data_IF_087463637634
#
_entry.id   IF_087463637634
#
_cell.length_a   1.000
_cell.length_b   1.000
_cell.length_c   1.000
_cell.angle_alpha   90.00
_cell.angle_beta   90.00
_cell.angle_gamma   90.00
#
_symmetry.space_group_name_H-M   'P 1'
#
loop_
_entity.id
_entity.type
_entity.pdbx_description
1 polymer ?
#
# COMPACT_ATOMS: atom_id res chain seq x y z
N UNK A 1 -7.44 -10.46 -3.91
CA UNK A 1 -7.54 -9.30 -3.10
C UNK A 1 -8.00 -8.86 -1.66
N UNK A 2 -7.38 -8.77 -0.79
CA UNK A 2 -7.88 -7.77 0.35
C UNK A 2 -8.33 -6.43 0.30
N UNK A 3 -9.74 -6.37 -0.03
CA UNK A 3 -10.20 -5.01 0.01
C UNK A 3 -10.97 -4.80 0.68
N UNK A 4 -10.73 -3.77 1.50
CA UNK A 4 -11.72 -3.08 2.59
C UNK A 4 -12.89 -2.05 1.62
N UNK A 5 -14.29 -3.14 1.41
CA UNK A 5 -14.84 -2.18 0.43
C UNK A 5 -15.33 -0.95 1.35
N UNK A 6 -16.04 -0.03 0.59
CA UNK A 6 -16.32 1.31 0.36
C UNK A 6 -17.76 1.27 1.46
N UNK A 7 -17.93 0.13 1.83
CA UNK A 7 -19.46 -0.16 2.45
C UNK A 7 -19.25 -0.77 4.24
N UNK A 8 -17.92 -0.53 4.22
CA UNK A 8 -17.70 -1.37 5.76
C UNK A 8 -17.69 -2.55 5.94
N UNK A 9 -17.63 -3.45 4.70
CA UNK A 9 -17.48 -4.72 5.03
C UNK A 9 -15.38 -5.04 4.15
N UNK A 10 -15.04 -6.45 4.68
CA UNK A 10 -13.76 -6.64 4.58
C UNK A 10 -14.26 -7.83 3.92
N UNK A 11 -13.33 -8.21 3.02
CA UNK A 11 -12.95 -9.52 2.28
C UNK A 11 -12.24 -10.17 2.22
N UNK A 12 -11.80 -11.24 2.31
CA UNK A 12 -10.71 -12.15 2.47
C UNK A 12 -10.74 -13.32 1.15
N UNK A 13 -9.71 -13.27 0.26
CA UNK A 13 -9.61 -14.04 -0.30
C UNK A 13 -9.03 -15.33 0.26
N UNK A 14 -9.88 -16.58 -0.60
CA UNK A 14 -9.46 -17.68 -0.04
C UNK A 14 -7.58 -17.92 -0.29
N UNK A 15 -7.16 -17.67 -1.19
CA UNK A 15 -5.24 -17.90 -1.17
C UNK A 15 -5.25 -17.20 0.07
N UNK A 16 -5.28 -15.78 0.27
CA UNK A 16 -4.43 -15.48 1.86
C UNK A 16 -4.98 -16.43 2.70
N UNK A 17 -6.44 -16.41 2.74
CA UNK A 17 -6.50 -17.74 3.97
C UNK A 17 -5.78 -18.94 4.50
N UNK A 18 -5.59 -19.29 2.99
CA UNK A 18 -4.64 -20.51 2.63
C UNK A 18 -3.27 -20.00 3.01
N UNK A 19 -2.60 -19.18 2.70
CA UNK A 19 -1.65 -18.83 3.10
C UNK A 19 -1.25 -18.38 4.56
N UNK A 20 -1.98 -17.49 5.24
CA UNK A 20 -1.48 -17.70 6.59
C UNK A 20 -1.61 -18.78 7.66
N UNK A 21 -0.61 -18.81 8.13
CA UNK A 21 -0.43 -19.81 9.12
C UNK A 21 -0.95 -19.97 10.49
N UNK A 22 -1.67 -18.73 10.60
CA UNK A 22 -2.85 -18.43 11.76
C UNK A 22 -3.23 -17.39 11.99
N UNK A 23 -4.17 -17.64 12.81
CA UNK A 23 -5.25 -15.97 13.22
C UNK A 23 -4.49 -14.50 13.09
N UNK A 24 -2.79 -14.72 13.49
CA UNK A 24 -2.10 -13.28 13.98
C UNK A 24 -1.45 -12.71 12.35
N UNK A 25 -0.93 -13.67 11.90
CA UNK A 25 -0.98 -13.24 10.27
C UNK A 25 -1.94 -12.65 9.80
N UNK A 26 -3.46 -13.38 9.68
CA UNK A 26 -4.58 -12.53 9.27
C UNK A 26 -5.05 -11.64 10.17
N UNK A 27 -4.89 -11.58 11.34
CA UNK A 27 -4.92 -10.04 11.57
C UNK A 27 -3.87 -8.98 11.44
N UNK A 28 -2.66 -9.37 10.79
CA UNK A 28 -1.55 -8.26 10.33
C UNK A 28 -1.88 -7.65 8.67
N UNK A 29 -2.68 -9.00 8.12
CA UNK A 29 -3.40 -7.89 6.58
C UNK A 29 -4.75 -7.50 7.16
N UNK A 30 -5.47 -7.75 7.72
CA UNK A 30 -6.53 -7.33 8.20
C UNK A 30 -6.40 -5.60 8.57
N UNK A 31 -5.21 -5.40 9.67
CA UNK A 31 -4.63 -4.25 10.39
C UNK A 31 -4.29 -3.24 9.51
N UNK A 32 -3.33 -3.95 8.39
CA UNK A 32 -2.73 -2.84 7.14
C UNK A 32 -3.80 -2.66 6.48
N UNK A 33 -5.28 -2.97 5.91
CA UNK A 33 -6.36 -3.17 5.30
C UNK A 33 -6.80 -1.58 5.96
N UNK A 34 -7.18 -1.97 6.97
CA UNK A 34 -8.08 -1.22 8.22
C UNK A 34 -6.93 0.15 8.14
N UNK A 35 -5.87 -0.19 8.50
CA UNK A 35 -5.16 1.24 8.32
C UNK A 35 -5.06 1.93 6.94
N UNK A 36 -5.08 1.91 6.04
CA UNK A 36 -5.46 2.50 4.92
C UNK A 36 -6.99 2.80 4.42
N UNK A 37 -8.35 2.63 5.07
CA UNK A 37 -9.30 2.79 5.08
C UNK A 37 -9.37 4.02 5.99
N UNK A 38 -8.76 3.80 6.91
CA UNK A 38 -8.91 5.24 7.95
C UNK A 38 -8.29 6.26 7.77
N UNK A 39 -6.89 6.05 7.10
CA UNK A 39 -6.23 6.98 6.29
C UNK A 39 -6.51 7.76 5.36
N UNK A 40 -7.37 6.82 4.60
CA UNK A 40 -7.75 7.29 3.43
C UNK A 40 -7.37 7.48 2.11
N UNK A 41 -5.85 6.31 2.13
CA UNK A 41 -5.18 6.68 1.07
C UNK A 41 -5.91 6.40 -0.38
N UNK A 42 -7.05 5.64 -0.40
CA UNK A 42 -7.63 5.52 -1.72
C UNK A 42 -8.19 6.51 -2.31
N UNK A 43 -8.40 7.50 -1.35
CA UNK A 43 -8.98 8.62 -1.85
C UNK A 43 -8.42 9.77 -2.36
N UNK A 44 -6.46 10.07 -0.93
CA UNK A 44 -5.47 10.78 -1.75
C UNK A 44 -4.86 10.36 -3.08
N UNK A 45 -4.56 8.85 -3.68
CA UNK A 45 -4.46 8.47 -4.45
C UNK A 45 -5.37 8.89 -5.50
N UNK A 46 -6.70 8.65 -5.71
CA UNK A 46 -7.83 9.53 -6.21
C UNK A 46 -7.51 10.87 -6.45
N UNK A 47 -7.54 11.95 -5.67
CA UNK A 47 -7.02 13.20 -5.97
C UNK A 47 -5.45 13.57 -6.37
N UNK A 48 -4.63 12.75 -6.18
CA UNK A 48 -3.79 12.57 -7.26
C UNK A 48 -3.97 12.40 -8.64
N UNK A 49 -4.37 11.13 -9.04
CA UNK A 49 -4.89 10.81 -10.41
C UNK A 49 -5.63 11.94 -10.76
N UNK A 50 -6.60 12.69 -10.43
CA UNK A 50 -7.23 13.76 -10.68
C UNK A 50 -6.66 15.04 -11.24
N UNK A 51 -5.53 15.07 -10.53
CA UNK A 51 -4.93 16.63 -10.36
C UNK A 51 -3.48 16.22 -11.28
N UNK A 52 -3.44 15.30 -11.97
CA UNK A 52 -2.32 15.27 -12.64
C UNK A 52 -2.99 15.02 -14.05
N UNK A 53 -4.10 14.71 -14.04
CA UNK A 53 -5.28 14.57 -15.72
C UNK A 53 -5.31 15.98 -15.91
N UNK A 54 -5.95 16.59 -14.98
CA UNK A 54 -6.45 18.52 -14.72
C UNK A 54 -5.19 19.01 -15.18
N UNK A 55 -3.84 18.35 -14.77
CA UNK A 55 -2.35 19.36 -15.34
C UNK A 55 -2.04 19.18 -16.49
N UNK A 56 -2.35 18.01 -16.62
CA UNK A 56 -2.25 17.33 -18.33
C UNK A 56 -3.54 17.85 -18.95
N UNK A 57 -4.42 18.08 -19.10
CA UNK A 57 -5.78 18.53 -19.92
C UNK A 57 -5.34 20.17 -20.29
N UNK A 58 -5.31 20.60 -18.97
CA UNK A 58 -4.86 22.20 -18.73
C UNK A 58 -3.31 22.76 -19.44
N UNK A 59 -2.62 21.70 -19.79
CA UNK A 59 -1.12 22.08 -20.32
C UNK A 59 -1.56 22.55 -22.15
N UNK A 60 -2.53 22.05 -22.52
CA UNK A 60 -3.15 22.09 -23.85
C UNK A 60 -2.55 21.52 -24.91
N UNK A 61 -1.56 20.62 -24.82
CA UNK A 61 -0.88 19.39 -25.50
C UNK A 61 -1.19 18.39 -26.55
N UNK A 62 -2.92 18.38 -26.34
CA UNK A 62 -3.74 18.36 -27.21
C UNK A 62 -3.18 18.97 -28.65
N UNK A 63 -2.96 20.07 -28.50
CA UNK A 63 -2.89 20.65 -30.13
C UNK A 63 -2.05 20.14 -30.41
N UNK A 64 -2.46 19.68 -32.31
CA UNK A 64 -1.39 19.03 -32.75
C UNK A 64 -0.54 20.09 -33.19
N UNK A 65 -0.38 21.05 -33.20
CA UNK A 65 1.28 21.57 -33.66
C UNK A 65 2.20 21.53 -33.71
N UNK A 66 2.47 20.83 -32.43
CA UNK A 66 3.72 20.26 -32.15
C UNK A 66 4.35 18.69 -31.84
N UNK A 67 4.13 17.89 -32.49
CA UNK A 67 3.68 16.60 -32.22
C UNK A 67 5.23 16.08 -31.22
N UNK A 68 6.34 16.74 -31.79
CA UNK A 68 7.46 15.96 -31.26
C UNK A 68 7.52 16.45 -30.09
N UNK A 69 7.35 17.95 -29.52
CA UNK A 69 7.39 18.50 -28.08
C UNK A 69 6.54 18.46 -27.40
N UNK A 70 5.28 17.88 -28.06
CA UNK A 70 3.92 17.33 -27.26
C UNK A 70 4.43 15.81 -26.60
N UNK A 71 5.29 15.33 -27.53
CA UNK A 71 5.90 13.70 -26.88
C UNK A 71 7.03 13.66 -26.10
N UNK A 72 8.15 14.95 -25.98
CA UNK A 72 9.03 14.61 -25.04
C UNK A 72 8.59 15.28 -23.92
N UNK A 73 7.78 15.87 -23.90
CA UNK A 73 6.88 16.65 -22.47
C UNK A 73 5.90 15.27 -21.76
N UNK A 74 5.18 14.95 -23.08
CA UNK A 74 4.41 13.69 -22.28
C UNK A 74 5.43 12.99 -21.35
N UNK A 75 6.13 12.00 -22.20
CA UNK A 75 7.22 11.16 -21.83
C UNK A 75 7.60 11.68 -20.00
N UNK A 76 8.59 12.95 -20.16
CA UNK A 76 8.91 13.58 -18.84
C UNK A 76 7.97 13.98 -17.68
N UNK A 77 6.67 14.65 -18.31
CA UNK A 77 5.72 14.37 -17.21
C UNK A 77 4.82 12.89 -16.75
N UNK A 78 5.00 12.26 -18.01
CA UNK A 78 4.18 10.94 -17.04
C UNK A 78 4.95 9.61 -16.47
N UNK A 79 6.67 10.20 -16.73
CA UNK A 79 7.55 9.32 -16.34
C UNK A 79 7.69 10.54 -14.68
N UNK A 80 7.64 11.69 -14.44
CA UNK A 80 7.80 12.21 -13.19
C UNK A 80 6.82 12.52 -12.65
N UNK A 81 5.44 12.50 -13.20
CA UNK A 81 4.17 11.87 -12.45
C UNK A 81 4.31 10.03 -11.61
N UNK A 82 4.54 9.62 -12.36
CA UNK A 82 4.66 8.17 -12.23
C UNK A 82 5.75 7.61 -11.02
N UNK A 83 6.81 8.38 -11.07
CA UNK A 83 7.65 8.18 -10.00
C UNK A 83 7.18 9.07 -8.65
N UNK A 84 6.81 9.89 -8.83
CA UNK A 84 5.54 10.56 -7.48
C UNK A 84 4.36 10.03 -6.79
N UNK A 85 4.08 8.70 -7.73
CA UNK A 85 2.69 8.14 -7.41
C UNK A 85 3.61 7.30 -6.80
N UNK A 86 4.58 6.48 -6.96
CA UNK A 86 5.38 5.66 -6.44
C UNK A 86 6.00 5.51 -4.94
N UNK A 87 6.44 7.13 -5.04
CA UNK A 87 6.93 7.57 -3.58
C UNK A 87 5.86 7.60 -2.51
N UNK A 88 4.91 8.22 -3.06
CA UNK A 88 3.53 8.72 -2.26
C UNK A 88 3.02 7.07 -1.76
N UNK A 89 2.87 5.78 -2.58
CA UNK A 89 2.52 4.47 -2.51
C UNK A 89 3.70 4.01 -1.65
N UNK A 90 4.54 4.18 -1.07
CA UNK A 90 5.53 3.60 -0.38
C UNK A 90 5.67 3.94 0.80
N UNK A 91 5.11 5.57 1.62
CA UNK A 91 4.58 6.29 2.34
C UNK A 91 3.38 5.53 3.17
N UNK A 92 2.27 5.63 1.82
CA UNK A 92 1.41 4.72 2.31
C UNK A 92 1.39 3.73 2.91
N UNK A 93 2.15 2.84 2.44
CA UNK A 93 2.65 1.09 3.26
C UNK A 93 3.41 1.14 4.45
N UNK A 94 4.04 1.85 4.35
CA UNK A 94 5.06 2.28 5.79
C UNK A 94 3.85 2.78 7.06
N UNK A 95 2.95 3.78 6.41
CA UNK A 95 2.22 3.67 7.22
C UNK A 95 1.13 3.05 7.73
N UNK A 96 0.73 2.48 6.42
CA UNK A 96 -0.58 1.07 7.28
C UNK A 96 -0.22 -0.05 7.65
N UNK A 97 1.25 0.01 7.78
CA UNK A 97 2.38 -0.90 8.32
C UNK A 97 2.61 -0.83 9.76
N UNK A 98 2.80 0.43 10.22
CA UNK A 98 2.58 0.71 11.30
C UNK A 98 1.60 0.81 11.91
N UNK A 99 0.78 1.33 11.90
CA UNK A 99 -0.99 1.69 12.24
C UNK A 99 -1.60 0.13 12.39
N UNK A 100 -1.59 -0.51 11.46
CA UNK A 100 -2.05 -2.08 11.35
C UNK A 100 -1.62 -2.27 12.73
N UNK A 101 0.03 -2.56 12.91
CA UNK A 101 0.67 -3.50 13.95
C UNK A 101 0.26 -2.94 15.45
N UNK A 102 0.09 -1.50 15.83
CA UNK A 102 -1.23 -0.75 16.70
C UNK A 102 -1.73 -1.87 16.70
N UNK A 103 -2.79 -1.64 15.96
CA UNK A 103 -4.20 -2.22 15.90
C UNK A 103 -4.37 -3.77 15.91
N UNK A 104 -3.40 -4.65 15.66
CA UNK A 104 -2.56 -5.90 16.45
C UNK A 104 -2.55 -6.30 17.40
N UNK A 105 -1.46 -5.12 18.20
CA UNK A 105 -1.50 -5.05 19.75
C UNK A 105 -2.57 -4.75 20.46
N UNK A 106 -3.45 -3.92 19.97
CA UNK A 106 -4.43 -3.26 20.72
C UNK A 106 -5.80 -4.64 20.63
N UNK A 107 -5.55 -5.23 19.56
CA UNK A 107 -6.24 -6.71 19.44
C UNK A 107 -5.90 -7.74 20.14
N UNK A 108 -5.24 -7.66 20.71
CA UNK A 108 -4.71 -8.73 21.70
C UNK A 108 -3.90 -9.87 20.62
N UNK A 109 -3.36 -9.28 19.57
CA UNK A 109 -2.86 -10.41 18.23
C UNK A 109 -1.12 -10.04 18.39
N UNK A 110 -0.54 -10.73 18.14
CA UNK A 110 1.12 -11.25 18.45
C UNK A 110 1.74 -10.34 16.67
N UNK A 111 2.41 -9.09 17.28
CA UNK A 111 2.20 -8.29 16.06
C UNK A 111 4.21 -8.45 14.87
N UNK A 112 4.47 -9.22 15.81
CA UNK A 112 5.60 -10.35 15.09
C UNK A 112 5.75 -11.22 13.86
N UNK A 113 4.48 -11.69 13.87
CA UNK A 113 3.42 -12.30 13.04
C UNK A 113 3.33 -11.34 11.52
N UNK A 114 3.34 -10.19 11.47
CA UNK A 114 3.17 -9.58 10.46
C UNK A 114 4.58 -9.94 9.80
N UNK A 115 5.65 -9.61 10.27
CA UNK A 115 6.98 -10.24 10.15
C UNK A 115 6.99 -11.18 8.65
N UNK A 116 6.99 -12.10 9.51
CA UNK A 116 6.93 -14.03 8.67
C UNK A 116 5.99 -14.02 7.84
N UNK A 117 4.35 -13.14 7.92
CA UNK A 117 3.49 -13.40 7.31
C UNK A 117 3.94 -12.45 5.69
N UNK A 118 5.09 -11.13 5.60
CA UNK A 118 4.96 -10.33 4.45
C UNK A 118 6.37 -10.76 3.78
N UNK A 119 6.78 -12.04 4.77
CA UNK A 119 8.35 -12.84 4.00
C UNK A 119 7.72 -13.97 3.77
N UNK A 120 6.69 -14.80 3.52
CA UNK A 120 6.58 -15.82 3.19
C UNK A 120 5.57 -15.34 1.59
N UNK A 121 5.28 -14.12 2.21
CA UNK A 121 4.23 -13.39 0.66
C UNK A 121 5.51 -12.86 -0.40
N UNK A 122 6.82 -12.58 -0.08
CA UNK A 122 7.54 -12.34 -0.50
C UNK A 122 8.27 -12.97 -1.64
N UNK A 123 8.12 -14.96 -0.87
CA UNK A 123 8.81 -15.66 -1.40
C UNK A 123 8.07 -16.54 -2.30
N UNK A 124 6.57 -16.83 -2.07
CA UNK A 124 5.27 -17.40 -2.85
C UNK A 124 4.28 -16.43 -3.36
N UNK A 125 5.00 -15.53 -3.83
CA UNK A 125 4.02 -14.57 -4.50
C UNK A 125 3.22 -14.94 -5.53
N UNK A 126 4.24 -15.94 -5.91
CA UNK A 126 3.01 -16.58 -7.39
C UNK A 126 1.88 -16.93 -7.39
N UNK A 127 1.53 -17.39 -5.85
CA UNK A 127 0.40 -18.19 -5.58
C UNK A 127 -0.86 -16.75 -5.27
N UNK A 128 -0.72 -15.40 -5.21
CA UNK A 128 -1.56 -13.79 -4.61
C UNK A 128 -0.73 -12.80 -5.64
N UNK A 129 -0.74 -13.17 -6.45
CA UNK A 129 -0.44 -12.15 -7.44
C UNK A 129 -0.68 -10.78 -6.93
N UNK A 130 -2.31 -10.34 -6.72
CA UNK A 130 -2.59 -9.22 -7.46
C UNK A 130 -2.19 -8.62 -6.01
N UNK A 131 -2.31 -8.88 -4.47
CA UNK A 131 -1.94 -8.32 -3.17
C UNK A 131 -0.19 -7.90 -3.48
N UNK A 132 1.11 -8.60 -3.92
CA UNK A 132 2.09 -7.99 -4.44
C UNK A 132 2.06 -7.22 -5.33
N UNK A 133 1.19 -7.34 -5.93
CA UNK A 133 1.20 -5.72 -7.36
C UNK A 133 0.37 -4.81 -6.73
N UNK A 134 -0.31 -4.54 -5.65
CA UNK A 134 -0.83 -3.25 -5.03
C UNK A 134 -0.08 -3.18 -3.84
N UNK A 135 0.69 -3.83 -3.41
CA UNK A 135 1.58 -3.99 -1.86
C UNK A 135 2.68 -4.55 -1.90
N UNK A 136 3.59 -3.86 -2.59
CA UNK A 136 4.83 -4.11 -2.49
C UNK A 136 5.37 -4.27 -1.63
N UNK A 137 5.86 -5.62 -1.00
CA UNK A 137 6.83 -6.48 0.08
C UNK A 137 8.34 -6.54 -0.64
N UNK A 138 9.01 -5.46 0.04
CA UNK A 138 11.18 -5.69 0.03
C UNK A 138 11.05 -5.69 1.66
N UNK A 139 12.66 -5.91 1.34
CA UNK A 139 13.28 -6.25 2.49
C UNK A 139 13.65 -5.33 3.56
N UNK A 140 13.30 -3.74 2.77
CA UNK A 140 13.65 -2.48 3.45
C UNK A 140 11.71 -2.21 4.50
N UNK A 141 10.98 -2.78 3.53
CA UNK A 141 9.60 -3.07 4.31
C UNK A 141 9.49 -3.51 5.69
N UNK A 142 10.08 -5.41 5.73
CA UNK A 142 10.64 -5.83 6.60
C UNK A 142 11.22 -5.23 7.64
N UNK A 143 12.27 -4.60 8.14
CA UNK A 143 13.06 -3.83 8.60
C UNK A 143 12.77 -3.05 8.94
N UNK A 144 11.96 -2.09 8.27
CA UNK A 144 10.76 -0.91 8.72
C UNK A 144 9.67 -1.93 9.80
N UNK A 145 9.10 -2.59 9.75
CA UNK A 145 8.27 -3.00 10.42
C UNK A 145 8.96 -3.51 11.76
N UNK A 146 10.38 -4.09 11.49
CA UNK A 146 10.96 -5.13 12.93
C UNK A 146 11.36 -3.87 13.96
N UNK A 147 12.09 -3.07 13.18
CA UNK A 147 12.48 -1.72 14.12
C UNK A 147 11.27 -0.93 14.60
N UNK A 148 10.14 -1.00 14.04
CA UNK A 148 9.25 -0.07 14.53
C UNK A 148 8.42 -0.96 16.06
N UNK A 149 8.45 -2.46 15.68
CA UNK A 149 8.01 -3.34 16.68
C UNK A 149 8.87 -3.04 17.68
N UNK A 150 10.24 -3.55 17.93
CA UNK A 150 11.33 -3.24 18.37
C UNK A 150 11.27 -2.10 19.48
N UNK A 151 11.42 -0.98 18.36
CA UNK A 151 11.59 0.58 19.50
C UNK A 151 10.59 1.42 19.54
N UNK A 152 9.13 1.33 18.65
CA UNK A 152 8.02 2.11 18.90
C UNK A 152 6.86 2.46 19.57
N UNK A 153 6.47 0.40 18.79
CA UNK A 153 5.32 0.14 19.02
C UNK A 153 4.56 0.65 20.66
N UNK A 154 5.50 0.26 21.46
CA UNK A 154 4.88 0.05 22.73
C UNK A 154 4.49 1.92 23.54
N UNK A 155 4.91 2.90 22.46
CA UNK A 155 4.86 3.83 22.98
C UNK A 155 3.18 4.36 22.46
N UNK A 156 2.61 3.59 21.70
CA UNK A 156 1.11 3.86 21.17
C UNK A 156 0.49 3.18 21.97
N UNK A 157 0.35 2.37 22.40
CA UNK A 157 -0.02 0.79 23.30
C UNK A 157 -0.45 0.85 25.00
N UNK A 158 0.53 1.73 25.41
CA UNK A 158 0.02 1.89 26.69
C UNK A 158 -0.50 3.02 27.15
#
# INVERSE_FOLDING_TARGET
MLGVCLAGKVCFYTGLIELADNDDQLAAVMGHEVAHAIAKHGNERMSQQLAIAGIHDLSGLNNESNAQTNSIFNMVFMGSSQLGMLKFSRVHETESDKMGLVFMKLAGYEPTEAIAFWEKMSTQGAHVPEIISTHPSDSRRMKDISDFIENELDNYVN
#
